data_IF_771013146341
#
_entry.id   IF_771013146341
#
_cell.length_a   1.000
_cell.length_b   1.000
_cell.length_c   1.000
_cell.angle_alpha   90.00
_cell.angle_beta   90.00
_cell.angle_gamma   90.00
#
_symmetry.space_group_name_H-M   'P 1'
#
loop_
_entity.id
_entity.type
_entity.pdbx_description
1 polymer ?
#
# COMPACT_ATOMS: atom_id res chain seq x y z
N UNK A 1 33.09 -8.26 6.71
CA UNK A 1 32.23 -7.85 5.46
C UNK A 1 31.89 -6.45 5.35
N UNK A 2 32.29 -4.91 5.29
CA UNK A 2 32.15 -4.04 4.83
C UNK A 2 31.05 -3.25 4.00
N UNK A 3 29.98 -2.91 4.78
CA UNK A 3 28.59 -2.48 4.61
C UNK A 3 28.32 -0.88 4.32
N UNK A 4 28.77 -0.04 3.67
CA UNK A 4 28.25 1.34 3.87
C UNK A 4 26.41 1.55 3.46
N UNK A 5 26.18 2.54 4.03
CA UNK A 5 24.68 2.50 4.27
C UNK A 5 24.67 4.10 3.50
N UNK A 6 23.84 3.91 2.46
CA UNK A 6 23.90 4.73 1.43
C UNK A 6 21.76 4.95 0.94
N UNK A 7 21.46 5.93 1.34
CA UNK A 7 20.05 6.67 1.16
C UNK A 7 19.81 7.07 -0.13
N UNK A 8 18.92 6.41 -0.82
CA UNK A 8 18.53 7.03 -2.15
C UNK A 8 17.00 7.05 -2.17
N UNK A 9 16.27 8.09 -3.01
CA UNK A 9 15.08 7.96 -3.08
C UNK A 9 14.71 8.01 -5.14
N UNK A 10 13.58 7.09 -4.67
CA UNK A 10 12.81 6.87 -6.08
C UNK A 10 11.88 8.30 -6.41
N UNK A 11 11.60 8.31 -7.80
CA UNK A 11 11.05 9.16 -8.66
C UNK A 11 9.33 8.32 -8.33
N UNK A 12 8.22 9.03 -9.24
CA UNK A 12 7.00 8.91 -9.47
C UNK A 12 7.09 7.24 -10.17
N UNK A 13 7.87 6.90 -11.29
CA UNK A 13 8.15 5.83 -12.19
C UNK A 13 8.51 4.52 -11.38
N UNK A 14 9.41 4.71 -9.90
CA UNK A 14 10.52 4.06 -9.39
C UNK A 14 12.19 3.96 -9.97
N UNK A 15 12.18 5.08 -10.61
CA UNK A 15 13.84 5.50 -11.25
C UNK A 15 14.42 5.29 -9.88
N UNK A 16 15.58 5.74 -9.82
CA UNK A 16 16.45 6.31 -8.88
C UNK A 16 16.78 7.78 -8.98
N UNK A 17 16.84 8.85 -7.97
CA UNK A 17 16.58 10.22 -8.09
C UNK A 17 17.68 10.77 -9.02
N UNK A 18 19.07 9.87 -8.48
CA UNK A 18 20.38 10.16 -8.53
C UNK A 18 20.94 8.85 -8.25
N UNK A 19 22.21 8.51 -9.26
CA UNK A 19 23.18 7.24 -8.92
C UNK A 19 24.61 7.98 -8.05
N UNK A 20 24.89 7.34 -7.03
CA UNK A 20 26.01 7.80 -6.58
C UNK A 20 27.38 7.27 -7.27
N UNK A 21 28.36 8.13 -7.51
CA UNK A 21 29.61 7.82 -7.63
C UNK A 21 30.63 6.33 -7.30
N UNK A 22 30.37 5.39 -7.58
CA UNK A 22 31.04 4.32 -7.38
C UNK A 22 33.00 3.91 -7.99
N UNK A 23 33.56 3.90 -7.18
CA UNK A 23 34.54 3.88 -7.50
C UNK A 23 35.12 2.81 -8.74
N UNK A 24 36.72 2.87 -9.05
CA UNK A 24 36.57 2.06 -10.64
C UNK A 24 36.71 0.90 -10.49
N UNK A 25 36.51 -0.36 -11.53
CA UNK A 25 37.26 -1.20 -11.58
C UNK A 25 36.78 -2.06 -10.11
N UNK A 26 35.31 -2.07 -9.24
CA UNK A 26 35.00 -2.12 -8.18
C UNK A 26 33.99 -3.30 -8.72
N UNK A 27 33.54 -4.73 -7.79
CA UNK A 27 32.41 -5.07 -7.88
C UNK A 27 31.55 -4.81 -6.32
N UNK A 28 30.59 -4.77 -6.82
CA UNK A 28 29.28 -4.62 -5.87
C UNK A 28 28.35 -5.44 -5.23
N UNK A 29 28.09 -6.25 -4.65
CA UNK A 29 26.63 -6.75 -4.39
C UNK A 29 25.80 -5.64 -3.45
N UNK A 30 24.39 -5.51 -4.13
CA UNK A 30 23.30 -4.51 -3.75
C UNK A 30 22.53 -5.26 -3.29
N UNK A 31 22.23 -4.13 -1.85
CA UNK A 31 20.89 -4.83 -1.15
C UNK A 31 19.94 -3.69 -1.09
N UNK A 32 18.38 -4.05 -1.41
CA UNK A 32 17.81 -2.59 -1.25
C UNK A 32 16.76 -2.92 -0.08
N UNK A 33 16.38 -1.82 0.54
CA UNK A 33 15.68 -2.25 1.84
C UNK A 33 14.90 -0.89 1.79
N UNK A 34 13.18 -1.06 1.10
CA UNK A 34 11.89 0.01 1.37
C UNK A 34 11.86 0.39 2.84
N UNK A 35 12.38 1.65 3.24
CA UNK A 35 12.08 2.49 4.45
C UNK A 35 11.01 3.00 4.78
N UNK A 36 10.43 3.49 3.67
CA UNK A 36 8.66 3.62 3.88
C UNK A 36 8.50 3.82 2.41
N UNK A 37 7.20 3.17 2.52
CA UNK A 37 6.12 3.14 1.62
C UNK A 37 5.68 4.84 1.50
N UNK A 38 5.80 5.62 0.63
CA UNK A 38 4.88 6.88 0.56
C UNK A 38 3.76 6.60 -0.28
N UNK A 39 3.72 5.76 -0.96
CA UNK A 39 1.91 5.58 -0.93
C UNK A 39 1.58 5.89 -0.44
N UNK A 40 0.45 6.98 0.15
CA UNK A 40 -0.33 7.83 1.04
C UNK A 40 -1.42 6.68 0.62
N UNK A 41 -1.85 5.13 1.10
CA UNK A 41 -3.00 4.84 0.11
C UNK A 41 -4.12 5.20 1.17
N UNK A 42 -4.54 6.08 0.70
CA UNK A 42 -5.83 6.54 1.48
C UNK A 42 -6.80 5.79 2.12
N UNK A 43 -7.17 4.83 2.92
CA UNK A 43 -7.82 4.44 3.41
C UNK A 43 -9.52 5.03 3.18
N UNK A 44 -9.64 4.08 2.24
CA UNK A 44 -11.44 4.58 2.09
C UNK A 44 -11.96 4.39 3.43
N UNK A 45 -12.26 5.77 3.64
CA UNK A 45 -13.13 6.05 5.23
C UNK A 45 -14.79 6.31 4.58
N UNK A 46 -15.33 5.91 5.72
CA UNK A 46 -17.13 5.98 4.90
C UNK A 46 -17.32 7.41 5.09
N UNK A 47 -18.22 8.20 4.19
CA UNK A 47 -18.41 9.89 4.50
C UNK A 47 -18.86 10.34 6.04
N UNK A 48 -17.83 11.56 6.35
CA UNK A 48 -17.97 11.54 8.13
C UNK A 48 -19.53 11.34 8.95
N UNK A 49 -20.40 11.81 8.32
CA UNK A 49 -21.85 12.10 8.27
C UNK A 49 -22.15 10.38 8.99
N UNK A 50 -21.86 9.32 8.12
CA UNK A 50 -22.07 7.91 8.40
C UNK A 50 -21.05 7.52 9.54
N UNK A 51 -19.69 7.93 9.59
CA UNK A 51 -18.71 7.38 10.14
C UNK A 51 -19.04 7.36 11.54
N UNK A 52 -19.39 5.68 12.18
CA UNK A 52 -19.34 5.85 13.43
C UNK A 52 -21.06 6.04 14.01
N UNK A 53 -21.94 6.07 12.93
CA UNK A 53 -23.15 5.99 13.16
C UNK A 53 -24.29 4.65 12.84
N UNK A 54 -23.19 3.65 12.04
CA UNK A 54 -23.57 3.05 11.12
C UNK A 54 -23.32 1.47 12.23
N UNK A 55 -24.70 0.96 13.40
CA UNK A 55 -24.16 -0.53 13.98
C UNK A 55 -24.95 -1.47 12.95
N UNK A 56 -23.59 -3.01 12.88
CA UNK A 56 -23.75 -4.12 12.22
C UNK A 56 -24.41 -4.92 12.71
N UNK A 57 -25.90 -4.77 12.32
CA UNK A 57 -26.97 -6.39 13.56
C UNK A 57 -26.66 -7.21 13.01
N UNK A 58 -26.25 -7.85 12.22
CA UNK A 58 -26.22 -9.38 12.15
C UNK A 58 -24.68 -9.39 10.68
N UNK A 59 -25.16 -10.71 10.49
CA UNK A 59 -24.24 -11.00 8.86
C UNK A 59 -24.41 -10.43 7.68
N UNK A 60 -23.86 -9.45 7.19
CA UNK A 60 -23.65 -8.41 6.43
C UNK A 60 -22.57 -9.30 4.87
N UNK A 61 -21.59 -10.07 5.29
CA UNK A 61 -21.03 -11.05 4.40
C UNK A 61 -21.69 -12.10 3.39
N UNK A 62 -22.85 -12.50 4.16
CA UNK A 62 -23.69 -13.88 3.66
C UNK A 62 -25.14 -13.16 3.27
N UNK A 63 -25.86 -13.64 2.32
CA UNK A 63 -27.26 -13.03 1.95
C UNK A 63 -27.73 -14.52 1.74
N UNK A 64 -29.13 -14.51 1.56
CA UNK A 64 -30.01 -15.44 1.16
C UNK A 64 -29.83 -16.10 -0.52
N UNK A 65 -29.78 -17.18 -0.73
CA UNK A 65 -29.80 -17.36 -2.45
C UNK A 65 -30.64 -16.06 -2.89
N UNK A 66 -30.10 -15.84 -4.46
CA UNK A 66 -31.41 -15.06 -5.54
C UNK A 66 -32.60 -15.58 -5.42
N UNK A 67 -32.66 -16.91 -5.26
CA UNK A 67 -34.13 -17.33 -5.67
C UNK A 67 -34.85 -17.08 -4.70
N UNK A 68 -34.77 -16.92 -3.30
CA UNK A 68 -34.94 -16.61 -1.81
C UNK A 68 -35.85 -15.17 -1.58
N UNK A 69 -34.80 -14.32 -2.55
CA UNK A 69 -35.60 -13.06 -2.58
C UNK A 69 -37.02 -12.47 -2.93
N UNK A 70 -37.67 -11.63 -1.82
CA UNK A 70 -39.14 -11.48 -2.13
C UNK A 70 -38.96 -9.96 -2.68
N UNK A 71 -39.66 -10.00 -4.15
CA UNK A 71 -39.85 -8.75 -4.71
C UNK A 71 -40.93 -8.22 -4.70
N UNK A 72 -42.20 -8.69 -3.67
CA UNK A 72 -43.49 -8.16 -3.38
C UNK A 72 -43.63 -6.86 -2.81
N UNK A 73 -43.56 -5.77 -3.90
CA UNK A 73 -44.04 -4.54 -3.13
C UNK A 73 -45.50 -3.86 -2.80
#
# INVERSE_FOLDING_TARGET
MYAERLILETDQSGNLKALPQLPANKQFEVIFLVLKDMTTRTKRTPHPDIMGKVNIMGDIFSSVPASEWNFSL
#
